data_IF_754753359081
#
_entry.id   IF_754753359081
#
_cell.length_a   1.000
_cell.length_b   1.000
_cell.length_c   1.000
_cell.angle_alpha   90.00
_cell.angle_beta   90.00
_cell.angle_gamma   90.00
#
_symmetry.space_group_name_H-M   'P 1'
#
loop_
_entity.id
_entity.type
_entity.pdbx_description
1 polymer ?
#
# COMPACT_ATOMS: atom_id res chain seq x y z
N UNK A 1 15.82 17.94 10.85
CA UNK A 1 15.19 17.16 11.09
C UNK A 1 13.93 16.62 10.41
N UNK A 2 14.45 15.58 10.09
CA UNK A 2 12.91 14.71 9.05
C UNK A 2 11.70 14.55 9.85
N UNK A 3 10.69 15.86 9.24
CA UNK A 3 9.21 15.02 9.52
C UNK A 3 8.61 14.02 8.94
N UNK A 4 8.37 13.51 9.46
CA UNK A 4 8.03 12.39 9.07
C UNK A 4 6.26 12.54 8.95
N UNK A 5 6.19 13.22 7.82
CA UNK A 5 4.58 12.85 7.27
C UNK A 5 3.69 11.97 7.47
N UNK A 6 2.72 11.84 8.26
CA UNK A 6 1.94 10.57 8.41
C UNK A 6 1.31 10.23 7.21
N UNK A 7 1.52 9.79 6.69
CA UNK A 7 0.47 9.66 5.30
C UNK A 7 0.29 8.14 5.51
N UNK A 8 -1.09 8.57 5.44
CA UNK A 8 -2.26 6.99 5.74
C UNK A 8 -2.02 6.39 4.27
N UNK A 9 -1.94 5.52 4.97
CA UNK A 9 -1.75 3.71 4.18
C UNK A 9 -2.62 3.44 4.09
N UNK A 10 -3.43 2.96 2.87
CA UNK A 10 -4.62 2.41 2.35
C UNK A 10 -4.04 0.60 1.61
N UNK A 11 -4.69 -0.21 2.22
CA UNK A 11 -4.48 -1.48 2.02
C UNK A 11 -5.66 -1.43 0.52
N UNK A 12 -4.93 -1.46 -0.40
CA UNK A 12 -5.69 -1.90 -1.58
C UNK A 12 -6.29 -3.74 -2.08
N UNK A 13 -5.27 -4.42 -1.74
CA UNK A 13 -5.96 -5.92 -1.74
C UNK A 13 -4.54 -6.51 -0.35
N UNK A 14 -5.22 -7.65 -0.44
CA UNK A 14 -4.67 -8.83 0.63
C UNK A 14 -4.19 -10.30 0.00
N UNK A 15 -3.13 -10.83 0.08
CA UNK A 15 -2.38 -12.02 -0.47
C UNK A 15 -1.59 -12.90 0.72
N UNK A 16 -2.52 -14.10 0.67
CA UNK A 16 -1.86 -15.23 1.53
C UNK A 16 -0.42 -15.65 1.15
N UNK A 17 0.24 -15.54 1.95
CA UNK A 17 1.53 -15.93 1.99
C UNK A 17 2.85 -17.13 1.78
N UNK A 18 1.56 -17.95 1.74
CA UNK A 18 1.77 -19.62 1.90
C UNK A 18 1.09 -19.92 0.26
N UNK A 19 1.20 -19.27 -0.97
CA UNK A 19 0.78 -19.27 -2.19
C UNK A 19 1.77 -20.45 -2.82
N UNK A 20 1.22 -21.45 -3.42
CA UNK A 20 2.32 -22.55 -4.14
C UNK A 20 3.62 -21.84 -5.36
N UNK A 21 2.72 -20.54 -5.71
CA UNK A 21 3.87 -19.34 -6.46
C UNK A 21 4.44 -18.65 -6.05
N UNK A 22 4.13 -18.47 -4.21
CA UNK A 22 4.96 -17.21 -4.13
C UNK A 22 4.61 -16.12 -4.40
N UNK A 23 5.39 -15.04 -4.16
CA UNK A 23 4.87 -13.42 -3.42
C UNK A 23 4.68 -13.02 -4.86
N UNK A 24 4.85 -13.46 -6.38
CA UNK A 24 4.56 -13.16 -7.54
C UNK A 24 3.15 -12.36 -7.83
N UNK A 25 2.26 -13.35 -7.48
CA UNK A 25 0.96 -12.16 -7.45
C UNK A 25 0.87 -11.05 -6.98
N UNK A 26 1.61 -11.00 -5.87
CA UNK A 26 1.61 -9.12 -4.56
C UNK A 26 2.22 -8.40 -6.11
N UNK A 27 3.27 -9.22 -6.02
CA UNK A 27 4.16 -7.95 -7.05
C UNK A 27 3.86 -7.16 -8.66
N UNK A 28 3.04 -8.55 -9.03
CA UNK A 28 2.27 -8.07 -9.96
C UNK A 28 0.86 -7.12 -10.25
N UNK A 29 0.44 -7.42 -8.64
CA UNK A 29 -0.39 -6.61 -8.64
C UNK A 29 0.29 -5.46 -8.27
N UNK A 30 1.08 -5.09 -7.42
CA UNK A 30 1.50 -3.65 -7.23
C UNK A 30 2.17 -3.13 -8.23
N UNK A 31 2.57 -3.39 -9.14
CA UNK A 31 3.19 -3.26 -10.71
C UNK A 31 2.17 -3.16 -11.61
N UNK A 32 1.13 -3.74 -11.39
CA UNK A 32 -0.68 -2.95 -11.71
C UNK A 32 -0.92 -2.26 -11.70
N UNK A 33 -0.48 -1.86 -9.71
CA UNK A 33 -1.16 -0.24 -9.33
C UNK A 33 -0.85 0.67 -9.92
N UNK A 34 0.61 0.48 -10.15
CA UNK A 34 1.56 2.11 -10.10
C UNK A 34 1.03 2.41 -11.99
N UNK A 35 0.98 1.18 -12.90
CA UNK A 35 0.71 1.31 -13.83
C UNK A 35 -0.78 2.32 -13.95
N UNK A 36 -1.47 1.98 -13.22
CA UNK A 36 -3.03 2.45 -13.24
C UNK A 36 -2.90 3.93 -12.41
N UNK A 37 -1.63 4.19 -11.81
CA UNK A 37 -1.86 5.55 -11.56
C UNK A 37 -1.43 5.77 -10.11
N UNK A 38 -1.37 4.39 -9.44
CA UNK A 38 -1.18 4.61 -8.51
C UNK A 38 0.82 4.61 -7.45
N UNK A 39 1.29 5.87 -7.83
CA UNK A 39 3.29 5.58 -7.89
C UNK A 39 3.45 4.62 -6.79
N UNK A 40 2.55 5.12 -5.67
CA UNK A 40 3.39 4.43 -4.35
C UNK A 40 2.80 3.47 -3.68
N UNK A 41 2.51 2.67 -4.67
CA UNK A 41 1.65 1.14 -4.47
C UNK A 41 2.81 0.27 -4.32
N UNK A 42 3.06 -0.30 -2.67
CA UNK A 42 4.18 -1.28 -2.84
C UNK A 42 3.44 -2.36 -1.62
N UNK A 43 3.91 -3.28 -1.78
CA UNK A 43 4.19 -5.37 -1.29
C UNK A 43 4.82 -4.98 0.24
N UNK A 44 3.90 -4.93 1.53
CA UNK A 44 4.28 -4.86 2.82
C UNK A 44 3.87 -6.65 3.24
N UNK A 45 4.90 -7.36 3.74
CA UNK A 45 4.18 -8.30 4.60
C UNK A 45 3.62 -8.05 6.05
N UNK A 46 2.52 -8.68 5.95
CA UNK A 46 1.83 -8.82 7.92
C UNK A 46 2.09 -10.09 7.98
N UNK A 47 3.41 -10.36 9.10
CA UNK A 47 3.85 -10.77 9.78
C UNK A 47 2.95 -11.46 10.79
N UNK A 48 1.50 -10.81 11.20
CA UNK A 48 0.58 -11.19 12.46
C UNK A 48 0.05 -12.00 11.71
N UNK A 49 -0.42 -11.93 10.20
CA UNK A 49 -1.75 -12.64 9.71
C UNK A 49 -1.13 -13.85 8.32
N UNK A 50 0.09 -13.63 8.75
CA UNK A 50 0.88 -14.06 7.56
C UNK A 50 0.60 -13.93 6.19
N UNK A 51 0.11 -12.74 5.71
CA UNK A 51 -0.21 -12.50 4.54
C UNK A 51 0.99 -11.29 3.77
N UNK A 52 0.72 -11.24 2.95
CA UNK A 52 1.17 -9.89 2.04
C UNK A 52 0.03 -8.91 1.66
N UNK A 53 0.16 -7.50 2.17
CA UNK A 53 -0.21 -6.51 1.75
C UNK A 53 -0.31 -5.67 0.55
N UNK A 54 -0.55 -5.62 -0.23
CA UNK A 54 -0.12 -4.78 -1.21
C UNK A 54 -1.31 -3.03 -0.68
N UNK A 55 -0.20 -2.17 -0.26
CA UNK A 55 -0.72 -0.75 0.16
C UNK A 55 -0.40 0.33 -0.59
N UNK A 56 -0.79 1.53 -0.62
CA UNK A 56 -0.18 2.61 -1.23
C UNK A 56 -0.78 3.53 -0.16
N UNK A 57 0.57 4.52 -0.30
CA UNK A 57 0.47 5.96 0.30
C UNK A 57 -0.70 6.81 -0.09
N UNK A 58 -2.07 6.96 0.02
CA UNK A 58 -2.72 8.05 0.00
C UNK A 58 -2.34 9.10 0.91
N UNK A 59 -1.41 10.11 0.02
CA UNK A 59 -1.62 11.82 0.43
C UNK A 59 -3.14 12.13 0.54
N UNK A 60 -3.34 11.91 2.14
CA UNK A 60 -4.74 12.48 2.44
C UNK A 60 -4.66 14.28 2.01
N UNK A 61 -4.73 14.65 0.89
CA UNK A 61 -4.57 15.77 1.06
C UNK A 61 -4.63 16.72 2.63
N UNK A 62 -3.81 17.23 3.14
CA UNK A 62 -3.64 17.72 4.92
C UNK A 62 -5.53 18.50 4.43
N UNK A 63 -6.43 18.26 5.12
CA UNK A 63 -7.36 18.59 5.28
C UNK A 63 -7.19 19.84 4.91
N UNK A 64 -7.67 20.44 3.86
CA UNK A 64 -7.09 22.09 3.31
C UNK A 64 -8.72 22.66 3.97
N UNK A 65 -8.76 23.13 4.99
CA UNK A 65 -8.75 24.59 5.53
C UNK A 65 -10.17 25.17 5.01
N UNK A 66 -10.85 24.12 5.83
CA UNK A 66 -12.34 24.22 5.74
C UNK A 66 -12.65 24.54 7.45
N UNK A 67 -12.78 25.80 7.49
CA UNK A 67 -13.57 26.05 8.95
C UNK A 67 -13.42 27.56 8.52
N UNK A 68 -14.61 28.52 8.70
CA UNK A 68 -14.88 29.77 8.31
C UNK A 68 -14.31 30.40 9.84
#
# INVERSE_FOLDING_TARGET
>A
MATTTSQARTVLERFPAGSPRGSWPTEEYAAAQRGQGMPDARVVMDLRTDQFLVITDTATPPATERYP
#
